data_IF_858233093309
#
_entry.id   IF_858233093309
#
_cell.length_a   1.000
_cell.length_b   1.000
_cell.length_c   1.000
_cell.angle_alpha   90.00
_cell.angle_beta   90.00
_cell.angle_gamma   90.00
#
_symmetry.space_group_name_H-M   'P 1'
#
loop_
_entity.id
_entity.type
_entity.pdbx_description
1 polymer ?
#
# COMPACT_ATOMS: atom_id res chain seq x y z
N UNK A 1 7.04 -31.18 -30.89
CA UNK A 1 6.22 -31.37 -29.53
C UNK A 1 5.92 -30.15 -29.50
N UNK A 2 4.59 -30.22 -28.68
CA UNK A 2 3.75 -29.05 -29.12
C UNK A 2 4.30 -28.14 -27.68
N UNK A 3 4.35 -26.69 -28.42
CA UNK A 3 4.62 -25.58 -27.53
C UNK A 3 3.17 -25.07 -26.76
N UNK A 4 3.32 -26.03 -25.88
CA UNK A 4 2.19 -25.27 -24.41
C UNK A 4 2.86 -24.75 -23.60
N UNK A 5 2.22 -23.20 -23.97
CA UNK A 5 2.47 -21.87 -23.22
C UNK A 5 2.53 -22.37 -21.96
N UNK A 6 3.58 -21.85 -21.16
CA UNK A 6 3.42 -21.41 -19.72
C UNK A 6 3.10 -20.27 -19.44
N UNK A 7 1.18 -20.82 -19.45
CA UNK A 7 0.24 -20.02 -18.68
C UNK A 7 1.06 -19.28 -17.40
N UNK A 8 1.62 -18.20 -17.09
CA UNK A 8 2.32 -18.25 -16.25
C UNK A 8 1.20 -17.75 -14.80
N UNK A 9 1.14 -18.19 -13.63
CA UNK A 9 0.48 -17.84 -13.01
C UNK A 9 -0.49 -16.17 -12.81
N UNK A 10 -1.15 -16.26 -12.51
CA UNK A 10 -1.97 -14.50 -12.42
C UNK A 10 -1.17 -14.15 -10.76
N UNK A 11 -1.02 -12.50 -12.01
CA UNK A 11 -0.63 -11.55 -10.70
C UNK A 11 -1.16 -11.28 -9.53
N UNK A 12 -0.90 -10.83 -8.57
CA UNK A 12 -2.27 -10.98 -7.32
C UNK A 12 -1.70 -9.43 -6.68
N UNK A 13 -2.48 -8.62 -7.02
CA UNK A 13 -2.74 -7.08 -6.48
C UNK A 13 -3.26 -6.51 -5.23
N UNK A 14 -2.60 -6.96 -3.94
CA UNK A 14 -3.21 -6.46 -2.39
C UNK A 14 -3.00 -4.84 -2.49
N UNK A 15 -4.49 -3.71 -2.60
CA UNK A 15 -4.44 -3.13 -3.23
C UNK A 15 -4.77 -2.38 -1.39
N UNK A 16 -5.01 -2.94 -0.53
CA UNK A 16 -5.41 -2.48 0.25
C UNK A 16 -4.02 -1.50 1.36
N UNK A 17 -4.64 -0.82 2.74
CA UNK A 17 -3.87 0.51 2.68
C UNK A 17 -2.73 -0.55 3.84
N UNK A 18 -1.77 0.00 3.81
CA UNK A 18 -0.97 -0.07 5.19
C UNK A 18 -1.58 -0.44 6.36
N UNK A 19 -1.43 -0.97 7.70
CA UNK A 19 -1.59 -1.22 8.31
C UNK A 19 -3.21 -2.44 8.44
N UNK A 20 -3.65 -2.68 7.13
CA UNK A 20 -4.77 -3.68 7.23
C UNK A 20 -4.09 -5.17 6.87
N UNK A 21 -3.14 -5.46 7.60
CA UNK A 21 -2.56 -7.01 7.69
C UNK A 21 -1.80 -7.35 5.84
N UNK A 22 -1.03 -6.14 5.54
CA UNK A 22 -0.24 -6.27 4.52
C UNK A 22 0.89 -7.13 4.52
N UNK A 23 1.36 -7.21 5.90
CA UNK A 23 2.95 -7.61 6.39
C UNK A 23 2.44 -9.25 6.33
N UNK A 24 1.61 -10.04 6.98
CA UNK A 24 0.79 -11.09 6.99
C UNK A 24 0.35 -11.61 5.67
N UNK A 25 -0.50 -10.93 4.88
CA UNK A 25 -0.30 -11.37 2.82
C UNK A 25 0.71 -11.58 2.35
N UNK A 26 2.03 -10.54 2.45
CA UNK A 26 3.16 -11.03 2.17
C UNK A 26 3.33 -12.49 2.47
N UNK A 27 3.37 -12.58 3.62
CA UNK A 27 4.35 -13.69 4.18
C UNK A 27 2.91 -14.95 3.96
N UNK A 28 1.99 -14.91 3.33
CA UNK A 28 0.98 -15.83 3.01
C UNK A 28 1.64 -16.33 1.58
N UNK A 29 1.33 -15.01 0.70
CA UNK A 29 1.47 -15.09 -0.73
C UNK A 29 3.32 -15.56 -1.11
N UNK A 30 4.32 -14.76 -0.25
CA UNK A 30 5.65 -15.86 -0.51
C UNK A 30 6.08 -17.04 0.59
N UNK A 31 5.97 -17.51 1.40
CA UNK A 31 6.04 -18.43 2.21
C UNK A 31 5.27 -19.35 2.08
N UNK A 32 4.09 -19.42 2.28
CA UNK A 32 2.40 -20.39 1.59
C UNK A 32 2.02 -21.07 -0.04
N UNK A 33 2.17 -19.98 -0.37
CA UNK A 33 1.64 -19.62 -1.65
C UNK A 33 2.86 -19.91 -2.95
N UNK A 34 4.17 -19.82 -2.37
CA UNK A 34 5.38 -19.51 -2.95
C UNK A 34 5.32 -18.44 -4.34
N UNK A 35 4.60 -17.28 -3.81
CA UNK A 35 4.73 -16.10 -5.16
C UNK A 35 5.61 -15.47 -4.92
N UNK A 36 6.58 -14.79 -5.81
CA UNK A 36 7.57 -14.03 -5.69
C UNK A 36 6.55 -12.53 -5.60
N UNK A 37 6.71 -12.28 -4.16
CA UNK A 37 6.12 -11.05 -3.73
C UNK A 37 6.86 -9.87 -3.36
N UNK A 38 6.60 -8.77 -3.51
CA UNK A 38 6.89 -7.23 -3.09
C UNK A 38 5.96 -7.05 -2.05
N UNK A 39 6.76 -6.09 -1.00
CA UNK A 39 6.37 -5.55 0.06
C UNK A 39 7.00 -4.20 0.40
N UNK A 40 6.16 -2.47 -0.01
CA UNK A 40 6.75 -1.52 0.40
C UNK A 40 7.84 -0.94 -0.67
N UNK A 41 7.92 -0.28 -1.08
CA UNK A 41 7.07 0.93 -1.76
C UNK A 41 7.14 1.77 -3.20
N UNK A 42 7.67 1.18 -3.84
CA UNK A 42 8.03 1.65 -5.29
C UNK A 42 7.27 0.95 -6.03
N UNK A 43 6.69 -0.03 -5.74
CA UNK A 43 5.36 -0.94 -7.21
C UNK A 43 3.51 0.31 -7.26
N UNK A 44 3.57 0.58 -6.29
CA UNK A 44 2.55 1.60 -6.40
C UNK A 44 3.03 2.82 -7.59
N UNK A 45 4.42 3.67 -7.62
CA UNK A 45 4.75 4.34 -8.64
C UNK A 45 5.09 3.61 -10.08
N UNK A 46 5.24 2.03 -9.70
CA UNK A 46 5.87 1.22 -10.83
C UNK A 46 3.92 1.44 -11.37
N UNK A 47 2.92 0.99 -10.85
CA UNK A 47 1.56 1.10 -11.14
C UNK A 47 1.16 2.67 -12.05
N UNK A 48 1.85 3.68 -11.41
CA UNK A 48 1.32 4.43 -12.26
C UNK A 48 2.07 5.22 -13.22
N UNK A 49 3.43 4.96 -13.38
CA UNK A 49 4.35 5.00 -14.92
C UNK A 49 3.81 3.95 -15.52
N UNK A 50 3.24 2.84 -15.51
CA UNK A 50 3.38 1.40 -15.93
C UNK A 50 4.21 0.90 -16.36
N UNK A 51 4.88 0.62 -15.74
CA UNK A 51 6.92 0.57 -15.40
C UNK A 51 6.70 -1.25 -15.46
N UNK A 52 6.38 -1.73 -16.58
CA UNK A 52 6.42 -3.36 -16.73
C UNK A 52 7.42 -3.87 -16.21
N UNK A 53 8.56 -3.38 -16.74
CA UNK A 53 10.30 -4.04 -16.35
C UNK A 53 9.87 -4.05 -14.85
N UNK A 54 9.84 -3.54 -13.98
CA UNK A 54 9.65 -3.62 -12.67
C UNK A 54 8.65 -4.54 -12.15
N UNK A 55 7.46 -4.41 -12.59
CA UNK A 55 6.26 -5.01 -12.66
C UNK A 55 6.38 -6.28 -12.79
N UNK A 56 7.03 -6.76 -13.99
CA UNK A 56 7.07 -8.40 -14.37
C UNK A 56 8.44 -8.96 -13.11
N UNK A 57 9.07 -8.81 -12.61
CA UNK A 57 9.97 -9.19 -11.25
C UNK A 57 9.26 -10.01 -10.46
N UNK A 58 8.18 -9.27 -10.36
CA UNK A 58 7.36 -10.46 -9.31
C UNK A 58 5.80 -10.39 -9.69
N UNK A 59 5.38 -11.42 -9.06
CA UNK A 59 4.11 -11.71 -9.01
C UNK A 59 2.52 -11.67 -8.04
N UNK A 60 3.38 -11.30 -7.05
CA UNK A 60 2.27 -10.64 -5.94
C UNK A 60 2.75 -9.31 -5.59
N UNK A 61 2.03 -8.49 -5.04
CA UNK A 61 2.22 -7.05 -4.26
C UNK A 61 1.68 -6.74 -3.91
N UNK A 62 1.81 -6.59 -2.36
CA UNK A 62 1.16 -5.91 -1.22
C UNK A 62 1.98 -4.60 -0.53
N UNK A 63 0.98 -4.12 -0.02
CA UNK A 63 0.66 -2.59 0.69
C UNK A 63 0.75 -1.61 -0.64
N UNK A 64 -0.73 -2.02 -1.28
CA UNK A 64 -0.76 -1.01 -2.31
C UNK A 64 -1.82 -0.01 -2.41
N UNK A 65 -1.42 0.64 -1.37
CA UNK A 65 -1.80 1.92 -0.79
C UNK A 65 -1.98 2.44 -2.30
N UNK A 66 -2.64 3.27 -2.69
CA UNK A 66 -3.44 4.35 -3.88
C UNK A 66 -2.24 3.86 -5.17
N UNK A 67 -2.55 2.38 -5.24
CA UNK A 67 -2.21 1.83 -6.26
C UNK A 67 -3.05 2.14 -7.88
N UNK A 68 -2.38 2.47 -8.94
CA UNK A 68 -3.38 2.98 -9.94
C UNK A 68 -4.30 1.50 -10.33
N UNK A 69 -5.16 1.18 -9.92
CA UNK A 69 -6.08 -0.32 -10.50
C UNK A 69 -6.23 0.01 -12.25
N UNK A 70 -6.63 0.73 -12.62
CA UNK A 70 -6.62 0.91 -14.51
C UNK A 70 -5.58 0.49 -15.10
N UNK A 71 -4.93 0.86 -14.47
CA UNK A 71 -3.10 1.04 -15.40
C UNK A 71 -2.68 -0.71 -15.16
N UNK A 72 -3.04 -1.04 -14.08
CA UNK A 72 -2.79 -2.54 -13.22
C UNK A 72 -3.36 -3.62 -14.58
N UNK A 73 -5.19 -3.11 -14.25
CA UNK A 73 -6.01 -4.04 -15.03
C UNK A 73 -5.77 -4.32 -16.96
N UNK A 74 -5.37 -3.15 -17.06
CA UNK A 74 -4.93 -2.83 -18.66
C UNK A 74 -3.74 -3.52 -19.07
N UNK A 75 -2.81 -3.65 -18.18
CA UNK A 75 -1.16 -4.30 -18.33
C UNK A 75 -1.61 -5.62 -18.20
N UNK A 76 -2.67 -6.25 -17.05
CA UNK A 76 -2.83 -7.42 -16.98
C UNK A 76 -3.63 -8.15 -16.61
N UNK A 77 -4.53 -8.24 -17.49
CA UNK A 77 -6.20 -8.27 -17.99
C UNK A 77 -6.48 -9.88 -17.11
N UNK A 78 -5.63 -10.68 -16.69
CA UNK A 78 -5.54 -11.88 -16.03
C UNK A 78 -5.78 -11.73 -14.76
N UNK A 79 -5.15 -10.39 -13.79
CA UNK A 79 -4.46 -10.16 -12.64
C UNK A 79 -5.57 -9.96 -11.72
N UNK A 80 -5.73 -10.53 -10.86
CA UNK A 80 -5.97 -10.95 -9.22
C UNK A 80 -6.25 -9.61 -8.65
N UNK A 81 -7.26 -9.24 -7.81
CA UNK A 81 -6.78 -7.78 -6.90
C UNK A 81 -7.74 -8.13 -5.18
N UNK A 82 -6.69 -7.60 -4.56
CA UNK A 82 -7.31 -7.92 -3.34
C UNK A 82 -7.27 -6.70 -2.43
N UNK A 83 -8.59 -6.24 -1.97
CA UNK A 83 -9.01 -4.93 -1.34
C UNK A 83 -8.67 -5.58 0.26
N UNK A 84 -7.63 -5.50 1.07
CA UNK A 84 -7.66 -5.91 2.16
C UNK A 84 -7.75 -4.87 3.21
N UNK A 85 -9.04 -4.83 3.96
CA UNK A 85 -9.73 -3.53 5.05
C UNK A 85 -9.54 -3.95 6.22
N UNK A 86 -10.23 -2.98 6.96
CA UNK A 86 -9.76 -3.08 8.50
C UNK A 86 -11.15 -1.94 9.30
N UNK A 87 -11.84 -2.52 10.52
CA UNK A 87 -12.73 -1.44 11.03
C UNK A 87 -11.71 0.01 10.50
N UNK A 88 -12.62 1.13 10.60
CA UNK A 88 -12.00 2.42 10.32
C UNK A 88 -11.28 2.86 11.85
N UNK A 89 -12.12 3.36 12.90
CA UNK A 89 -11.67 2.90 14.25
C UNK A 89 -9.90 2.53 14.09
N UNK A 90 -9.84 0.95 14.28
CA UNK A 90 -8.67 0.44 14.36
C UNK A 90 -7.34 0.48 13.04
N UNK A 91 -7.99 1.14 12.30
CA UNK A 91 -6.95 1.45 11.49
C UNK A 91 -6.05 3.17 11.56
N UNK A 92 -6.91 3.68 11.79
CA UNK A 92 -6.81 4.91 12.54
C UNK A 92 -5.72 4.60 13.48
N UNK A 93 -5.81 4.47 14.35
CA UNK A 93 -5.42 4.07 15.75
C UNK A 93 -4.07 3.45 15.29
N UNK A 94 -4.22 2.29 14.35
CA UNK A 94 -2.66 1.77 13.98
C UNK A 94 -2.32 2.59 13.24
N UNK A 95 -2.58 3.60 12.75
CA UNK A 95 -1.72 4.24 11.76
C UNK A 95 -1.47 5.56 12.09
N UNK A 96 -1.92 5.96 13.21
CA UNK A 96 -1.30 6.66 14.15
C UNK A 96 -0.01 6.36 15.43
N UNK A 97 -0.12 5.13 15.90
CA UNK A 97 0.65 4.74 16.20
C UNK A 97 1.98 4.60 15.89
N UNK A 98 2.02 3.83 14.24
CA UNK A 98 3.11 4.03 13.45
C UNK A 98 3.54 5.34 13.25
N UNK A 99 2.53 6.29 12.90
CA UNK A 99 3.38 7.56 12.86
C UNK A 99 4.06 8.13 13.65
N UNK A 100 3.33 8.11 15.11
CA UNK A 100 4.19 8.55 16.16
C UNK A 100 5.52 8.23 16.64
N UNK A 101 5.32 6.57 16.08
CA UNK A 101 7.09 5.88 15.93
C UNK A 101 8.08 6.96 15.41
N UNK A 102 7.71 7.14 14.16
CA UNK A 102 8.20 7.20 12.92
C UNK A 102 8.64 9.05 13.41
N UNK A 103 7.82 9.78 13.97
CA UNK A 103 7.85 10.52 14.76
C UNK A 103 8.95 11.09 16.02
N UNK A 104 9.18 10.03 16.54
CA UNK A 104 10.02 9.99 17.56
C UNK A 104 11.29 9.54 17.50
N UNK A 105 11.64 8.76 16.14
CA UNK A 105 12.91 8.72 15.36
C UNK A 105 13.18 9.82 14.51
N UNK A 106 12.08 10.48 13.91
CA UNK A 106 12.84 11.97 13.48
C UNK A 106 12.85 12.72 14.17
N UNK A 107 12.21 13.11 15.66
CA UNK A 107 12.55 14.20 16.69
C UNK A 107 13.86 13.29 17.17
N UNK A 108 14.30 12.74 17.40
CA UNK A 108 15.79 11.34 17.87
C UNK A 108 17.35 12.10 17.06
N UNK A 109 16.64 12.37 15.57
CA UNK A 109 17.40 12.56 14.61
C UNK A 109 17.55 13.72 14.43
N UNK A 110 16.66 14.62 14.41
CA UNK A 110 16.47 16.24 14.56
C UNK A 110 17.22 16.59 15.83
N UNK A 111 17.65 15.91 17.08
CA UNK A 111 17.42 16.67 18.12
C UNK A 111 19.11 16.19 18.43
N UNK A 112 19.73 14.97 18.02
CA UNK A 112 21.36 14.75 18.00
C UNK A 112 21.72 15.61 16.48
N UNK A 113 21.24 15.53 15.43
CA UNK A 113 21.87 15.95 14.18
C UNK A 113 21.53 17.69 14.30
N UNK A 114 20.66 18.42 14.89
CA UNK A 114 20.63 20.05 14.39
C UNK A 114 21.46 20.74 15.97
N UNK A 115 22.36 21.13 15.83
CA UNK A 115 22.79 22.05 16.66
C UNK A 115 22.22 23.41 17.55
N UNK A 116 21.02 23.45 17.14
CA UNK A 116 20.02 24.65 17.27
C UNK A 116 18.86 23.98 18.02
N UNK A 117 18.70 23.74 19.17
CA UNK A 117 17.58 22.94 19.44
C UNK A 117 16.74 23.64 19.90
N UNK A 118 16.44 25.15 19.46
CA UNK A 118 15.13 25.84 19.99
C UNK A 118 14.32 25.50 18.04
N UNK A 119 15.26 25.85 16.99
CA UNK A 119 14.82 25.71 15.68
C UNK A 119 14.13 24.03 15.25
N UNK A 120 14.88 23.30 15.79
CA UNK A 120 14.74 21.77 16.06
C UNK A 120 13.05 21.28 16.62
N UNK A 121 13.09 22.43 17.70
CA UNK A 121 11.81 22.56 18.17
C UNK A 121 10.28 23.11 17.66
N UNK A 122 11.17 24.01 16.93
CA UNK A 122 9.73 24.70 15.69
C UNK A 122 9.41 23.80 14.60
N UNK A 123 10.74 23.02 13.99
CA UNK A 123 10.43 21.97 13.04
C UNK A 123 9.51 20.44 13.25
N UNK A 124 9.98 20.37 14.79
CA UNK A 124 9.15 19.66 15.28
C UNK A 124 7.54 19.63 15.60
N UNK A 125 7.45 20.84 15.56
CA UNK A 125 5.84 21.81 16.02
C UNK A 125 5.26 22.04 14.84
N UNK A 126 5.50 22.56 14.06
CA UNK A 126 5.23 22.42 12.33
C UNK A 126 4.91 21.34 11.40
N UNK A 127 5.71 20.48 11.59
CA UNK A 127 5.50 19.19 10.94
C UNK A 127 4.99 17.93 12.03
N UNK A 128 4.51 18.49 13.33
CA UNK A 128 4.02 17.60 14.18
C UNK A 128 2.38 18.17 14.85
N UNK A 129 2.28 19.04 14.55
CA UNK A 129 1.46 19.57 14.93
C UNK A 129 -0.35 19.27 14.46
N UNK A 130 -0.38 19.23 13.27
CA UNK A 130 -1.54 19.13 12.50
C UNK A 130 -2.39 17.91 12.43
N UNK A 131 -2.17 16.97 13.83
CA UNK A 131 -2.61 15.95 14.24
C UNK A 131 -4.39 15.56 13.75
N UNK A 132 -5.21 16.72 14.05
CA UNK A 132 -6.70 16.39 13.63
C UNK A 132 -7.27 16.44 12.20
N UNK A 133 -6.42 17.68 11.25
CA UNK A 133 -6.09 17.41 9.94
C UNK A 133 -5.81 16.52 9.10
N UNK A 134 -4.36 15.95 9.81
CA UNK A 134 -3.88 14.98 9.63
C UNK A 134 -4.72 13.66 9.05
N UNK A 135 -5.62 13.27 10.43
CA UNK A 135 -6.12 12.03 10.50
C UNK A 135 -7.36 12.42 9.69
N UNK A 136 -7.93 13.41 9.49
CA UNK A 136 -9.15 13.41 8.78
C UNK A 136 -8.77 13.52 7.17
N UNK A 137 -7.50 14.08 6.82
CA UNK A 137 -6.81 13.60 5.57
C UNK A 137 -6.85 12.43 5.25
N UNK A 138 -6.25 10.98 6.10
CA UNK A 138 -6.17 9.99 5.90
C UNK A 138 -7.18 8.55 5.83
N UNK A 139 -8.01 9.38 6.56
CA UNK A 139 -9.36 8.72 6.35
C UNK A 139 -10.20 8.99 4.85
N UNK A 140 -9.99 10.17 4.19
CA UNK A 140 -10.79 10.87 3.41
C UNK A 140 -10.12 9.85 2.24
N UNK A 141 -8.67 10.10 1.88
CA UNK A 141 -7.71 9.09 1.15
C UNK A 141 -8.20 7.47 1.20
N UNK A 142 -8.58 7.00 2.26
CA UNK A 142 -8.64 6.02 2.78
C UNK A 142 -10.18 5.25 2.08
N UNK A 143 -11.33 6.47 2.28
CA UNK A 143 -12.64 5.87 2.05
C UNK A 143 -12.95 6.04 0.81
N UNK A 144 -12.43 7.16 -0.03
CA UNK A 144 -12.65 7.70 -1.55
C UNK A 144 -11.38 6.34 -2.18
N UNK A 145 -10.55 5.94 -1.62
CA UNK A 145 -9.87 5.10 -2.77
C UNK A 145 -10.34 3.59 -2.72
N UNK A 146 -11.37 3.12 -1.47
CA UNK A 146 -11.34 2.15 -1.66
C UNK A 146 -12.63 1.81 -2.04
N UNK A 147 -13.78 3.16 -1.83
CA UNK A 147 -14.66 3.27 -2.62
C UNK A 147 -14.35 2.98 -4.23
N UNK A 148 -13.41 3.91 -4.93
CA UNK A 148 -12.76 3.66 -6.13
C UNK A 148 -12.15 2.46 -6.43
N UNK A 149 -11.91 1.35 -5.52
CA UNK A 149 -11.29 0.01 -6.00
C UNK A 149 -12.10 -0.52 -5.84
N UNK A 150 -14.26 -0.22 -5.00
CA UNK A 150 -15.30 -1.54 -5.10
C UNK A 150 -15.85 -0.82 -6.13
N UNK A 151 -15.82 0.48 -6.37
CA UNK A 151 -16.78 0.81 -8.38
C UNK A 151 -16.18 0.40 -9.09
N UNK A 152 -14.83 0.56 -9.14
CA UNK A 152 -14.19 0.00 -10.59
C UNK A 152 -14.16 -1.36 -10.74
N UNK A 153 -14.37 -2.64 -9.60
CA UNK A 153 -14.51 -4.07 -10.07
C UNK A 153 -15.80 -4.38 -9.88
N UNK A 154 -17.15 -3.27 -9.47
CA UNK A 154 -18.29 -3.42 -9.36
C UNK A 154 -19.10 -4.60 -10.66
N UNK A 155 -18.77 -4.46 -12.05
CA UNK A 155 -19.39 -5.41 -12.81
C UNK A 155 -18.51 -6.42 -13.00
N UNK A 156 -17.64 -6.42 -12.40
CA UNK A 156 -16.93 -7.92 -13.04
C UNK A 156 -16.25 -8.96 -11.72
N UNK A 157 -17.53 -9.30 -11.62
CA UNK A 157 -17.26 -10.41 -10.51
C UNK A 157 -16.10 -11.63 -10.79
N UNK A 158 -15.52 -11.64 -9.47
CA UNK A 158 -14.40 -12.30 -9.40
C UNK A 158 -12.96 -12.45 -9.83
N UNK A 159 -12.34 -10.67 -10.11
CA UNK A 159 -11.66 -10.19 -10.21
C UNK A 159 -11.27 -9.57 -8.87
N UNK A 160 -11.95 -8.92 -8.23
CA UNK A 160 -11.65 -8.34 -6.09
C UNK A 160 -11.97 -9.37 -5.60
N UNK A 161 -11.47 -9.62 -4.84
CA UNK A 161 -11.43 -10.15 -3.35
C UNK A 161 -11.39 -9.18 -1.85
N UNK A 162 -12.47 -8.57 -1.47
CA UNK A 162 -12.85 -7.59 -0.57
C UNK A 162 -12.28 -8.71 1.15
N UNK A 163 -11.73 -8.56 1.96
CA UNK A 163 -11.48 -9.35 3.37
C UNK A 163 -11.33 -7.92 4.47
#
# INVERSE_FOLDING_TARGET
MSDEGDQGRPKVFCVGFSKTGTTTLHRILGDQLSYRSAHKPGWTDWSITRNRYQLDRFEAFTDGECAAIRNLDDLYPEALFVLNTRPLKHWVLSRHKAVERSRTGVRWALTKYVPLGFVARIINWWVLDNRERAVMRWIRIRNSYHEHVIRYFSDRSGKLLVM
#
